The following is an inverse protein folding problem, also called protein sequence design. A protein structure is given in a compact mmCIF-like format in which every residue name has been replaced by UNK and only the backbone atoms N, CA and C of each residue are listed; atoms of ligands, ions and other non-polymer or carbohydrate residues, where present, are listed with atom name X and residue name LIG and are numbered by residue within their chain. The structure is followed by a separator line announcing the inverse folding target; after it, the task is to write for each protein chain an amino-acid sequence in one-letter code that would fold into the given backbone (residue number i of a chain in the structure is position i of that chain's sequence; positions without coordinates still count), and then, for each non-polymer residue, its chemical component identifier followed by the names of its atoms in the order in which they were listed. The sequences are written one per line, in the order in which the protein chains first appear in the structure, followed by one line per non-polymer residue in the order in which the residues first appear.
data_IF_461475639963
#
_entry.id   IF_461475639963
#
_cell.length_a   1.000
_cell.length_b   1.000
_cell.length_c   1.000
_cell.angle_alpha   90.00
_cell.angle_beta   90.00
_cell.angle_gamma   90.00
#
_symmetry.space_group_name_H-M   'P 1'
#
loop_
_entity.id
_entity.type
_entity.pdbx_description
1 polymer ?
#
# COMPACT_ATOMS: atom_id res chain seq x y z
N UNK A 1 28.21 -1.43 -12.13
CA UNK A 1 26.71 -2.63 -12.02
C UNK A 1 25.83 -1.33 -11.73
N UNK A 2 25.00 -1.17 -11.84
CA UNK A 2 23.66 -0.61 -11.52
C UNK A 2 23.07 -2.01 -11.39
N UNK A 3 22.55 -2.41 -10.15
CA UNK A 3 21.69 -3.55 -10.03
C UNK A 3 20.14 -2.88 -9.84
N UNK A 4 19.71 -3.88 -11.28
CA UNK A 4 18.33 -3.42 -11.09
C UNK A 4 17.47 -3.99 -9.99
N UNK A 5 16.76 -2.80 -9.07
CA UNK A 5 16.18 -3.02 -8.18
C UNK A 5 14.38 -3.67 -8.39
N UNK A 6 14.26 -4.58 -7.51
CA UNK A 6 13.17 -4.95 -7.79
C UNK A 6 11.70 -3.57 -7.74
N UNK A 7 10.57 -4.04 -8.53
CA UNK A 7 9.48 -2.64 -8.14
C UNK A 7 8.99 -2.69 -6.63
N UNK A 8 9.07 -1.28 -6.17
CA UNK A 8 8.35 -1.46 -4.80
C UNK A 8 6.94 -2.38 -4.69
N UNK A 9 6.53 -3.17 -3.55
CA UNK A 9 5.65 -3.59 -3.47
C UNK A 9 4.66 -2.65 -2.25
N UNK A 10 3.47 -2.38 -2.40
CA UNK A 10 2.74 -1.02 -1.95
C UNK A 10 1.50 -2.02 -1.06
N UNK A 11 1.12 -1.84 -0.17
CA UNK A 11 -0.35 -2.12 0.60
C UNK A 11 -0.81 -1.57 1.68
N UNK A 12 -2.07 -1.59 1.60
CA UNK A 12 -3.01 -0.73 2.51
C UNK A 12 -3.31 -1.49 3.48
N UNK A 13 -3.02 -0.87 4.84
CA UNK A 13 -3.95 -1.21 6.33
C UNK A 13 -5.62 -1.78 6.33
N UNK A 14 -5.82 -0.90 4.78
CA UNK A 14 -7.36 -1.36 4.68
C UNK A 14 -7.59 -0.91 3.47
N UNK A 15 -9.34 -1.10 3.12
CA UNK A 15 -9.36 -0.62 1.82
C UNK A 15 -9.86 0.57 1.70
N UNK A 16 -10.02 1.17 0.49
CA UNK A 16 -9.75 2.95 0.19
C UNK A 16 -8.67 3.60 0.77
N UNK A 17 -7.45 3.47 1.12
CA UNK A 17 -6.63 4.10 2.27
C UNK A 17 -5.53 4.71 1.07
N UNK A 18 -5.40 4.76 -0.40
CA UNK A 18 -4.86 4.88 -1.18
C UNK A 18 -3.79 4.52 -1.61
N UNK A 19 -3.79 2.85 -1.74
CA UNK A 19 -3.00 1.76 -1.60
C UNK A 19 -2.86 2.22 -3.78
N UNK A 20 -3.34 1.99 -4.30
CA UNK A 20 -3.23 1.98 -5.50
C UNK A 20 -2.74 3.15 -6.41
N UNK A 21 -3.35 4.38 -5.64
CA UNK A 21 -2.56 5.81 -6.03
C UNK A 21 -1.03 5.64 -5.71
N UNK A 22 -0.73 5.43 -4.93
CA UNK A 22 0.33 5.15 -4.29
C UNK A 22 1.69 4.51 -5.04
N UNK A 23 0.99 3.35 -5.29
CA UNK A 23 1.46 2.08 -6.39
C UNK A 23 1.82 2.42 -7.33
N UNK A 24 0.97 3.29 -7.96
CA UNK A 24 0.59 4.22 -9.72
C UNK A 24 2.09 5.05 -9.50
N UNK A 25 1.81 5.80 -8.50
CA UNK A 25 2.79 6.81 -8.45
C UNK A 25 4.01 6.33 -8.39
N UNK A 26 5.29 5.52 -7.32
CA UNK A 26 6.08 5.04 -7.32
C UNK A 26 6.51 3.37 -8.42
N UNK A 27 5.79 3.71 -9.38
CA UNK A 27 5.72 2.69 -10.40
C UNK A 27 5.82 1.18 -9.67
N UNK A 28 5.14 1.43 -8.59
CA UNK A 28 5.22 -0.18 -7.97
C UNK A 28 4.20 -1.38 -8.38
N UNK A 29 4.47 -1.98 -7.23
CA UNK A 29 2.97 -3.23 -7.45
C UNK A 29 2.00 -3.01 -5.87
N UNK A 30 0.42 -2.70 -6.65
CA UNK A 30 -0.15 -2.80 -5.78
C UNK A 30 -0.62 -4.04 -5.30
N UNK A 31 -0.50 -4.58 -4.09
CA UNK A 31 -0.70 -5.83 -3.40
C UNK A 31 -2.12 -5.69 -2.35
N UNK A 32 -3.32 -4.28 -2.93
CA UNK A 32 -4.12 -4.65 -1.94
C UNK A 32 -4.09 -4.25 -0.65
N UNK A 33 -4.78 -4.96 -0.05
CA UNK A 33 -4.98 -5.01 1.70
C UNK A 33 -3.69 -5.67 1.91
N UNK A 34 -3.15 -5.54 3.28
CA UNK A 34 -1.95 -6.10 3.03
C UNK A 34 -2.21 -7.29 4.01
N UNK A 35 -1.51 -8.48 4.01
CA UNK A 35 -1.62 -10.25 4.67
C UNK A 35 -0.22 -9.93 5.55
N UNK A 36 -0.78 -10.62 6.52
CA UNK A 36 0.57 -11.11 7.74
C UNK A 36 1.57 -11.52 7.04
N UNK A 37 2.55 -11.77 7.37
CA UNK A 37 4.01 -12.13 6.94
C UNK A 37 4.42 -11.73 5.42
N UNK A 38 3.44 -11.02 5.13
CA UNK A 38 3.65 -10.43 3.28
C UNK A 38 4.70 -8.97 3.53
N UNK A 39 6.17 -9.29 2.64
CA UNK A 39 6.72 -8.42 2.05
C UNK A 39 6.09 -7.00 1.54
N UNK A 40 6.29 -5.96 2.38
CA UNK A 40 6.26 -5.15 1.43
C UNK A 40 7.50 -3.62 2.10
N UNK A 41 7.20 -2.93 0.38
CA UNK A 41 8.24 -1.74 0.67
C UNK A 41 7.49 -0.87 1.26
N UNK A 42 6.03 -0.21 0.86
CA UNK A 42 5.27 0.93 1.43
C UNK A 42 4.23 0.09 2.18
N UNK A 43 3.86 0.53 3.28
CA UNK A 43 2.73 0.16 4.09
C UNK A 43 1.49 1.91 4.17
N UNK A 44 0.24 1.24 3.74
CA UNK A 44 -0.11 2.61 3.27
C UNK A 44 -1.88 2.97 4.61
N UNK A 45 -1.23 3.82 5.02
CA UNK A 45 -2.48 3.89 6.25
C UNK A 45 -3.04 5.77 6.26
N UNK A 46 -4.26 5.83 6.21
CA UNK A 46 -5.25 7.50 6.37
C UNK A 46 -4.62 8.18 7.62
N UNK A 47 -4.71 9.24 7.75
CA UNK A 47 -4.69 10.06 8.94
C UNK A 47 -5.15 9.73 10.14
N UNK A 48 -5.69 9.20 10.62
CA UNK A 48 -6.93 8.67 11.34
C UNK A 48 -6.37 7.97 12.18
N UNK A 49 -6.94 7.42 13.90
CA UNK A 49 -6.29 6.87 14.84
C UNK A 49 -6.79 5.47 14.70
N UNK A 50 -8.03 5.13 13.92
CA UNK A 50 -7.96 3.83 14.13
C UNK A 50 -7.40 2.62 12.66
N UNK A 51 -7.02 3.99 11.22
CA UNK A 51 -6.09 3.32 10.11
C UNK A 51 -4.91 3.13 10.95
N UNK A 52 -4.01 4.31 11.62
CA UNK A 52 -2.80 4.36 12.36
C UNK A 52 -2.74 2.56 13.61
N UNK A 53 -4.27 2.78 14.14
CA UNK A 53 -4.81 1.37 14.49
C UNK A 53 -3.76 -0.09 13.94
N UNK A 54 -5.02 -0.02 12.72
CA UNK A 54 -4.39 -0.75 11.63
C UNK A 54 -3.35 -1.30 11.42
N UNK A 55 -2.46 0.51 11.19
CA UNK A 55 -0.66 -0.28 11.10
C UNK A 55 -0.22 -0.62 11.39
N UNK A 56 -0.19 -0.34 12.92
CA UNK A 56 0.33 -0.66 13.99
C UNK A 56 0.23 -2.15 14.05
N UNK A 57 -0.70 -2.69 14.26
CA UNK A 57 -1.24 -4.05 13.74
C UNK A 57 -0.51 -5.03 12.70
N UNK A 58 -0.34 -4.19 11.58
CA UNK A 58 -0.20 -5.29 10.55
C UNK A 58 1.89 -4.74 10.74
N UNK A 59 2.48 -4.06 11.07
CA UNK A 59 3.69 -3.97 11.54
C UNK A 59 4.44 -4.65 12.46
N UNK A 60 3.55 -5.36 13.56
CA UNK A 60 3.97 -6.86 14.32
C UNK A 60 4.33 -7.96 13.38
N UNK A 61 3.34 -7.86 11.96
CA UNK A 61 3.37 -9.33 11.04
C UNK A 61 3.97 -8.89 9.73
N UNK A 62 5.06 -7.53 10.06
CA UNK A 62 5.74 -7.22 8.96
C UNK A 62 7.16 -7.44 9.01
N UNK A 63 7.39 -9.05 8.04
CA UNK A 63 8.82 -9.48 8.81
C UNK A 63 9.87 -8.25 8.23
N UNK A 64 9.97 -6.75 8.12
CA UNK A 64 10.86 -6.11 8.01
C UNK A 64 10.11 -4.43 7.59
N UNK A 65 10.93 -3.58 8.22
CA UNK A 65 10.38 -2.21 8.99
C UNK A 65 9.83 -1.92 7.22
N UNK A 66 8.40 -1.61 7.07
CA UNK A 66 8.57 -0.79 5.46
C UNK A 66 8.48 0.78 5.87
N UNK A 67 8.05 1.68 5.01
CA UNK A 67 7.61 3.06 4.71
C UNK A 67 6.88 3.16 5.04
N UNK A 68 6.18 3.78 6.17
CA UNK A 68 4.60 4.11 6.27
C UNK A 68 4.31 5.43 5.82
N UNK A 69 3.27 5.17 4.90
CA UNK A 69 2.50 6.28 3.91
C UNK A 69 1.63 6.70 4.25
N UNK A 70 1.18 7.83 5.34
CA UNK A 70 -0.24 8.22 5.65
C UNK A 70 -0.80 9.57 5.24
N UNK A 71 -1.81 9.13 4.67
CA UNK A 71 -2.48 9.54 3.70
C UNK A 71 -3.50 10.88 4.36
N UNK A 72 -3.87 11.67 3.96
CA UNK A 72 -4.14 12.75 4.84
C UNK A 72 -5.73 12.96 4.63
N UNK A 73 -6.94 12.97 5.47
CA UNK A 73 -8.04 12.93 5.42
C UNK A 73 -8.01 13.98 4.44
N UNK A 74 -8.16 15.20 5.18
CA UNK A 74 -8.62 16.81 4.46
C UNK A 74 -7.00 17.66 3.99
N UNK A 75 -7.25 18.40 2.82
CA UNK A 75 -6.11 19.06 2.57
C UNK A 75 -5.68 20.44 3.67
N UNK A 76 -4.76 20.39 3.38
CA UNK A 76 -4.17 21.58 4.56
C UNK A 76 -3.46 20.60 6.55
N UNK A 77 -4.63 19.55 6.44
CA UNK A 77 -4.55 19.11 7.85
C UNK A 77 -3.16 18.73 8.85
N UNK A 78 -3.24 18.90 9.52
CA UNK A 78 -2.40 18.88 10.52
C UNK A 78 -2.60 17.70 11.31
N UNK A 79 -1.59 16.43 11.82
CA UNK A 79 -2.05 14.95 12.36
C UNK A 79 -2.40 15.80 14.16
N UNK A 80 -3.74 15.58 14.38
CA UNK A 80 -3.86 15.77 16.22
C UNK A 80 -3.54 14.92 16.98
N UNK A 81 -3.49 15.08 17.98
CA UNK A 81 -2.29 15.11 19.04
C UNK A 81 -2.66 13.36 19.24
N UNK A 82 -3.56 12.82 19.39
CA UNK A 82 -3.88 11.75 19.19
C UNK A 82 -3.43 10.16 18.15
N UNK A 83 -3.27 10.91 16.73
CA UNK A 83 -3.06 10.22 15.72
C UNK A 83 -1.31 10.18 15.95
N UNK A 84 -1.16 11.69 15.94
CA UNK A 84 0.47 11.99 16.21
C UNK A 84 1.49 10.90 17.23
N UNK A 85 0.64 10.65 18.83
CA UNK A 85 0.85 9.93 19.25
C UNK A 85 1.38 8.15 19.12
N UNK A 86 -0.08 7.89 18.30
CA UNK A 86 0.05 6.62 17.57
C UNK A 86 1.31 6.31 16.74
N UNK A 87 1.41 7.44 15.59
CA UNK A 87 2.16 7.31 15.02
C UNK A 87 3.49 7.31 15.32
N UNK A 88 3.97 8.17 16.32
CA UNK A 88 5.13 8.11 17.13
C UNK A 88 5.45 6.62 18.19
N UNK A 89 4.21 6.20 18.35
CA UNK A 89 4.53 4.78 18.76
C UNK A 89 4.60 3.94 18.45
N UNK A 90 4.66 3.98 17.00
CA UNK A 90 4.66 2.86 15.78
C UNK A 90 6.42 2.96 14.82
N UNK A 91 6.72 4.39 14.65
CA UNK A 91 8.15 5.18 14.47
C UNK A 91 8.83 4.07 14.36
N UNK A 92 9.48 3.19 15.74
CA UNK A 92 10.72 2.75 15.94
C UNK A 92 10.58 1.34 14.53
N UNK A 93 9.41 0.70 14.12
CA UNK A 93 9.02 -0.39 13.67
C UNK A 93 8.79 0.03 11.98
N UNK A 94 8.94 1.19 11.58
CA UNK A 94 8.84 1.23 10.42
C UNK A 94 10.52 2.36 9.53
N UNK A 95 10.44 2.24 8.62
CA UNK A 95 11.73 2.56 7.98
C UNK A 95 11.69 4.43 7.65
N UNK A 96 10.21 4.69 7.91
CA UNK A 96 10.39 6.13 7.95
C UNK A 96 8.66 6.29 7.99
N UNK A 97 8.28 7.48 8.42
CA UNK A 97 6.83 7.71 8.03
C UNK A 97 6.83 8.78 6.92
N UNK A 98 5.79 8.48 6.21
CA UNK A 98 6.00 10.17 5.60
C UNK A 98 4.47 10.53 4.86
N UNK A 99 3.97 11.18 4.92
CA UNK A 99 2.77 12.35 5.19
C UNK A 99 2.56 12.52 3.76
N UNK A 100 1.66 11.76 3.49
CA UNK A 100 0.95 12.45 2.01
C UNK A 100 -0.44 13.04 1.88
N UNK A 101 0.15 14.09 1.26
CA UNK A 101 -1.02 15.44 1.03
C UNK A 101 -2.13 14.62 0.17
N UNK A 102 -3.60 15.44 0.69
CA UNK A 102 -4.81 14.61 -0.10
C UNK A 102 -4.55 16.38 -1.51
N UNK A 103 -4.79 15.93 -2.65
CA UNK A 103 -4.68 16.67 -3.76
C UNK A 103 -6.37 16.86 -3.81
N UNK A 104 -7.08 17.77 -3.02
CA UNK A 104 -8.92 18.01 -3.46
C UNK A 104 -9.08 17.68 -4.59
N UNK A 105 -8.43 18.27 -5.46
CA UNK A 105 -9.36 18.59 -6.89
C UNK A 105 -9.13 17.65 -7.70
N UNK A 106 -8.08 16.22 -7.02
CA UNK A 106 -8.16 14.46 -7.72
C UNK A 106 -9.50 13.76 -7.24
N UNK A 107 -10.29 14.37 -6.33
CA UNK A 107 -11.45 13.44 -6.21
C UNK A 107 -12.30 13.09 -7.21
N UNK A 108 -12.40 14.22 -7.79
CA UNK A 108 -13.01 14.59 -9.03
C UNK A 108 -12.44 13.63 -10.46
N UNK A 109 -11.51 13.66 -10.02
CA UNK A 109 -10.43 13.13 -11.25
C UNK A 109 -11.39 11.53 -11.48
N UNK A 110 -11.28 11.03 -13.06
CA UNK A 110 -11.91 9.97 -13.31
C UNK A 110 -10.90 8.30 -13.36
N UNK A 111 -9.40 9.44 -12.99
CA UNK A 111 -7.89 8.25 -13.25
C UNK A 111 -7.27 8.83 -12.37
N UNK A 112 -7.08 9.03 -11.19
CA UNK A 112 -6.62 9.58 -10.07
C UNK A 112 -5.03 8.70 -10.20
N UNK A 113 -4.77 7.84 -10.20
CA UNK A 113 -3.51 7.23 -10.32
C UNK A 113 -2.65 7.23 -11.80
N UNK A 114 -3.22 7.33 -12.94
CA UNK A 114 -2.73 8.02 -13.98
C UNK A 114 -1.84 8.87 -13.62
N UNK A 115 -3.10 10.11 -13.67
CA UNK A 115 -2.44 11.52 -13.17
C UNK A 115 -1.24 11.10 -12.18
N UNK A 116 -1.11 10.66 -11.19
CA UNK A 116 -0.19 10.38 -9.82
C UNK A 116 0.83 9.76 -10.79
N UNK A 117 0.78 9.13 -11.71
CA UNK A 117 2.51 8.71 -12.53
C UNK A 117 2.76 9.83 -13.69
N UNK A 118 1.78 10.67 -14.03
CA UNK A 118 2.90 11.85 -14.47
C UNK A 118 3.01 12.75 -14.15
N UNK A 119 2.87 13.02 -12.54
CA UNK A 119 3.12 13.93 -11.63
C UNK A 119 4.69 14.28 -11.57
N UNK A 120 5.12 13.20 -11.12
CA UNK A 120 6.75 13.23 -11.31
C UNK A 120 7.41 13.57 -12.49
N UNK A 121 6.86 13.62 -13.49
CA UNK A 121 7.58 13.69 -14.79
C UNK A 121 7.02 15.59 -15.27
N UNK A 122 6.02 15.96 -14.70
CA UNK A 122 6.03 17.32 -14.92
C UNK A 122 6.69 18.40 -14.48
N UNK A 123 7.34 19.35 -14.68
CA UNK A 123 8.15 20.79 -14.57
C UNK A 123 7.31 20.96 -12.99
N UNK A 124 8.17 21.26 -11.80
CA UNK A 124 7.31 22.03 -11.06
C UNK A 124 6.67 23.59 -10.84
N UNK A 125 6.95 24.18 -12.14
CA UNK A 125 6.91 25.44 -12.21
C UNK A 125 5.14 25.33 -12.61
N UNK A 126 4.83 24.26 -13.21
CA UNK A 126 3.64 24.19 -13.85
C UNK A 126 2.50 23.36 -12.86
N UNK A 127 2.91 22.48 -12.24
CA UNK A 127 2.05 22.23 -10.79
C UNK A 127 1.35 23.38 -9.86
N UNK A 128 0.01 22.70 -9.54
CA UNK A 128 -0.74 23.25 -8.53
C UNK A 128 0.22 23.29 -7.18
N UNK A 129 0.33 24.47 -6.25
CA UNK A 129 0.71 24.28 -4.61
C UNK A 129 0.49 22.45 -4.24
N UNK A 130 -0.98 21.97 -3.87
CA UNK A 130 -1.06 21.08 -3.60
C UNK A 130 -0.15 20.05 -4.25
N UNK A 131 -0.32 19.85 -5.43
CA UNK A 131 0.43 18.86 -6.55
C UNK A 131 2.25 19.17 -5.98
N UNK A 132 2.82 19.97 -6.16
CA UNK A 132 4.06 20.38 -5.73
C UNK A 132 3.92 19.30 -4.22
N UNK A 133 3.29 20.13 -3.04
CA UNK A 133 3.43 19.28 -2.28
C UNK A 133 3.51 17.56 -2.08
N UNK A 134 2.35 16.75 -2.99
CA UNK A 134 2.26 15.75 -3.43
C UNK A 134 3.40 15.22 -3.70
N UNK A 135 4.23 15.80 -4.75
CA UNK A 135 5.59 15.30 -5.71
C UNK A 135 6.63 15.01 -4.43
N UNK A 136 6.59 15.99 -3.63
CA UNK A 136 7.65 16.07 -2.61
C UNK A 136 7.60 15.25 -1.76
N UNK A 137 6.53 14.94 -1.17
CA UNK A 137 5.98 13.64 -0.29
C UNK A 137 6.43 12.27 -0.87
N UNK A 138 5.94 12.38 -2.46
CA UNK A 138 5.95 10.95 -3.05
C UNK A 138 8.01 11.02 -3.32
N UNK A 139 8.78 11.98 -3.58
CA UNK A 139 9.85 12.17 -3.92
C UNK A 139 10.61 11.12 -2.13
N UNK A 140 10.35 11.95 -1.12
CA UNK A 140 10.36 11.58 0.11
C UNK A 140 10.22 9.72 -0.10
N UNK A 141 9.01 9.53 -0.33
CA UNK A 141 8.95 8.16 -0.22
C UNK A 141 9.68 6.90 -1.18
N UNK A 142 10.06 7.82 -2.08
CA UNK A 142 10.84 7.13 -2.94
C UNK A 142 12.65 7.00 -2.49
N UNK A 143 12.57 7.99 -2.26
CA UNK A 143 14.52 8.11 -1.03
C UNK A 143 14.11 7.38 0.03
N UNK A 144 13.36 7.09 0.97
CA UNK A 144 13.22 6.19 2.04
C UNK A 144 12.70 4.78 1.56
N UNK A 145 12.31 4.55 0.21
CA UNK A 145 12.23 3.39 -0.21
C UNK A 145 13.41 2.89 -0.78
N UNK A 146 14.24 3.81 -1.56
CA UNK A 146 15.56 3.45 -2.07
C UNK A 146 16.81 3.30 -0.54
N UNK A 147 16.48 3.53 0.26
CA UNK A 147 16.88 3.75 1.38
C UNK A 147 17.09 2.39 2.07
N UNK A 148 16.02 1.31 1.87
CA UNK A 148 15.69 0.18 2.41
C UNK A 148 16.91 -0.83 1.72
N UNK A 149 17.02 -1.84 2.90
CA UNK A 149 18.40 -2.81 2.31
C UNK A 149 17.99 -3.76 0.95
N UNK A 150 18.76 -3.12 0.25
CA UNK A 150 18.48 -3.90 -1.15
C UNK A 150 18.42 -5.26 -1.15
N UNK A 151 17.54 -6.38 -1.50
CA UNK A 151 17.41 -7.63 -1.18
C UNK A 151 18.08 -8.02 -2.62
N UNK A 152 19.08 -8.95 -2.95
CA UNK A 152 19.74 -9.01 -3.77
C UNK A 152 18.79 -10.26 -4.22
N UNK A 153 17.89 -10.75 -5.82
CA UNK A 153 17.14 -11.43 -6.27
C UNK A 153 18.42 -12.61 -6.94
N UNK A 154 19.94 -12.64 -6.19
CA UNK A 154 20.56 -13.45 -6.84
C UNK A 154 20.57 -14.98 -5.66
N UNK A 155 19.80 -14.44 -4.72
CA UNK A 155 20.14 -15.64 -3.59
C UNK A 155 18.33 -16.49 -4.09
N UNK A 156 17.28 -15.81 -4.85
CA UNK A 156 16.19 -16.66 -5.03
C UNK A 156 15.99 -18.22 -6.28
N UNK A 157 16.68 -17.57 -7.24
CA UNK A 157 17.22 -18.78 -8.56
C UNK A 157 18.05 -19.98 -7.68
N UNK A 158 18.72 -20.11 -6.47
CA UNK A 158 19.13 -20.86 -6.31
C UNK A 158 18.35 -22.04 -5.24
N UNK A 159 17.42 -21.51 -4.77
CA UNK A 159 16.45 -22.11 -4.03
C UNK A 159 15.47 -22.48 -4.79
N UNK A 160 14.70 -22.36 -5.58
CA UNK A 160 14.09 -23.44 -6.78
C UNK A 160 13.74 -24.56 -7.73
N UNK A 161 15.16 -24.84 -6.98
CA UNK A 161 15.71 -26.65 -7.31
C UNK A 161 16.00 -27.29 -6.55
N UNK A 162 15.09 -27.85 -5.47
CA UNK A 162 15.27 -28.41 -4.33
C UNK A 162 14.21 -29.28 -4.07
N UNK A 163 13.70 -30.17 -3.94
CA UNK A 163 12.08 -30.47 -3.97
C UNK A 163 11.70 -30.96 -2.34
N UNK A 164 10.21 -30.47 -2.44
CA UNK A 164 9.45 -31.18 -1.18
C UNK A 164 8.16 -31.32 -1.74
N UNK A 165 7.91 -32.92 -1.85
CA UNK A 165 6.66 -33.36 -2.21
C UNK A 165 6.19 -33.59 -1.29
N UNK A 166 4.57 -33.74 -0.96
CA UNK A 166 3.84 -34.12 0.31
C UNK A 166 3.75 -33.27 1.64
N UNK A 167 2.08 -33.34 2.18
CA UNK A 167 1.25 -34.34 1.59
C UNK A 167 0.00 -33.62 2.25
N UNK A 168 -1.14 -33.83 1.73
CA UNK A 168 -2.43 -32.78 1.86
C UNK A 168 -3.10 -32.70 2.98
N UNK A 169 -3.70 -31.55 3.00
CA UNK A 169 -5.27 -31.74 4.33
C UNK A 169 -6.21 -31.02 3.14
N UNK A 170 -7.31 -31.62 3.23
CA UNK A 170 -8.38 -31.29 2.20
C UNK A 170 -9.37 -30.07 1.73
N UNK A 171 -10.21 -29.63 0.94
CA UNK A 171 -10.50 -28.26 0.88
C UNK A 171 -12.21 -28.93 0.54
N UNK A 172 -13.54 -28.66 1.84
CA UNK A 172 -14.79 -29.18 1.09
C UNK A 172 -14.94 -28.78 0.51
N UNK A 173 -15.49 -29.11 -1.42
CA UNK A 173 -16.08 -28.88 -2.02
C UNK A 173 -17.52 -28.23 -1.88
N UNK A 174 -17.80 -27.00 -1.93
CA UNK A 174 -19.50 -26.34 -2.01
C UNK A 174 -19.84 -26.62 -3.22
N UNK A 175 -20.97 -27.92 -3.35
CA UNK A 175 -21.79 -28.51 -4.09
C UNK A 175 -22.61 -27.25 -4.77
N UNK A 176 -22.91 -27.86 -6.14
CA UNK A 176 -23.74 -27.47 -7.02
C UNK A 176 -25.21 -27.93 -6.61
N UNK A 177 -25.92 -26.74 -6.65
CA UNK A 177 -27.73 -27.13 -6.67
C UNK A 177 -27.82 -26.23 -7.89
N UNK A 178 -28.01 -26.45 -9.03
CA UNK A 178 -28.96 -26.56 -10.45
C UNK A 178 -30.18 -27.27 -10.09
N UNK A 179 -31.29 -26.27 -10.43
CA UNK A 179 -32.57 -26.27 -10.60
C UNK A 179 -33.84 -27.38 -10.02
N UNK A 180 -34.74 -26.75 -10.37
CA UNK A 180 -36.09 -27.80 -9.64
C UNK A 180 -37.63 -27.13 -9.75
N UNK A 181 -38.08 -26.41 -10.55
CA UNK A 181 -39.17 -25.79 -10.76
C UNK A 181 -40.47 -26.57 -10.09
N UNK A 182 -41.46 -25.88 -9.38
CA UNK A 182 -42.62 -26.29 -9.21
C UNK A 182 -43.86 -25.62 -8.87
N UNK A 183 -45.03 -25.34 -9.41
CA UNK A 183 -45.93 -24.08 -9.53
C UNK A 183 -46.69 -24.25 -7.83
N UNK A 184 -47.88 -23.65 -7.23
CA UNK A 184 -48.65 -23.15 -6.84
C UNK A 184 -48.93 -21.63 -7.19
N UNK A 185 -49.90 -21.16 -7.70
CA UNK A 185 -51.53 -21.14 -7.91
C UNK A 185 -52.47 -20.57 -6.62
N UNK A 186 -53.13 -19.24 -7.31
CA UNK A 186 -54.14 -18.58 -6.56
C UNK A 186 -55.01 -19.31 -5.33
N UNK A 187 -54.69 -18.11 -4.53
CA UNK A 187 -56.38 -17.81 -3.63
C UNK A 187 -56.02 -16.25 -3.04
#
# INVERSE_FOLDING_TARGET
MVGVRERPCVAGVAGGVGTSLLASALGGVDRGVYRAQTEVAVLVCRSTVSSAGCAAHALQHTPAPPVLAVVSDAPGMTWGPNTRNRLRSIEPYTAGIVPIPLVAAWRDTLRPGLRATQLLARDPAELSKPERALVRALGQVIDAVLDLPTRDLSARDTAAGEGATVDGCPVPAAADVSAGAARVGLA
#
